data_IF_899197175757
#
_entry.id   IF_899197175757
#
_cell.length_a   1.000
_cell.length_b   1.000
_cell.length_c   1.000
_cell.angle_alpha   90.00
_cell.angle_beta   90.00
_cell.angle_gamma   90.00
#
_symmetry.space_group_name_H-M   'P 1'
#
loop_
_entity.id
_entity.type
_entity.pdbx_description
1 polymer ?
#
# COMPACT_ATOMS: atom_id res chain seq x y z
N UNK A 1 9.08 15.38 -47.75
CA UNK A 1 8.16 14.89 -46.89
C UNK A 1 8.46 13.92 -45.79
N UNK A 2 8.73 14.48 -45.09
CA UNK A 2 8.72 13.72 -43.15
C UNK A 2 9.61 12.58 -42.99
N UNK A 3 10.48 13.42 -42.58
CA UNK A 3 11.65 12.58 -41.45
C UNK A 3 10.84 11.38 -40.33
N UNK A 4 11.56 10.34 -40.60
CA UNK A 4 11.16 9.41 -39.36
C UNK A 4 12.34 9.26 -38.57
N UNK A 5 12.33 10.00 -37.33
CA UNK A 5 13.45 9.81 -36.59
C UNK A 5 13.03 8.55 -35.22
N UNK A 6 13.30 7.50 -35.75
CA UNK A 6 13.41 6.33 -34.78
C UNK A 6 14.07 6.24 -33.35
N UNK A 7 13.67 7.15 -32.32
CA UNK A 7 14.21 6.76 -31.33
C UNK A 7 14.53 5.71 -30.81
N UNK A 8 15.49 4.66 -31.35
CA UNK A 8 15.99 3.92 -29.90
C UNK A 8 16.40 4.33 -28.49
N UNK A 9 15.28 4.19 -27.92
CA UNK A 9 15.65 4.32 -26.22
C UNK A 9 16.40 2.76 -26.18
N UNK A 10 17.45 2.54 -25.77
CA UNK A 10 18.14 1.49 -25.67
C UNK A 10 17.78 1.56 -23.79
N UNK A 11 16.91 1.05 -23.28
CA UNK A 11 16.98 0.79 -21.82
C UNK A 11 18.04 -0.50 -21.43
N UNK A 12 19.06 0.38 -20.98
CA UNK A 12 20.27 -0.67 -20.20
C UNK A 12 19.41 -1.44 -19.14
N UNK A 13 19.72 -2.67 -19.73
CA UNK A 13 19.02 -3.94 -18.61
C UNK A 13 19.77 -3.76 -17.55
N UNK A 14 20.47 -3.64 -17.52
CA UNK A 14 21.53 -3.26 -16.16
C UNK A 14 21.68 -2.81 -15.08
N UNK A 15 20.37 -1.88 -15.76
CA UNK A 15 19.95 -0.30 -15.04
C UNK A 15 18.84 -0.46 -14.65
N UNK A 16 18.19 -1.33 -15.70
CA UNK A 16 16.72 -1.90 -15.14
C UNK A 16 16.82 -2.84 -13.80
N UNK A 17 18.01 -3.66 -14.25
CA UNK A 17 17.81 -4.60 -13.14
C UNK A 17 18.33 -4.00 -11.16
N UNK A 18 18.54 -2.85 -11.60
CA UNK A 18 19.72 -1.80 -10.24
C UNK A 18 18.68 -0.70 -10.29
N UNK A 19 17.05 -0.79 -10.44
CA UNK A 19 16.19 -0.13 -9.84
C UNK A 19 16.04 -0.92 -8.61
N UNK A 20 17.02 -0.45 -7.28
CA UNK A 20 17.06 -0.74 -6.16
C UNK A 20 15.57 -0.02 -5.74
N UNK A 21 14.53 -0.63 -5.67
CA UNK A 21 13.23 0.01 -5.72
C UNK A 21 13.30 1.03 -4.51
N UNK A 22 13.36 2.20 -4.68
CA UNK A 22 13.69 3.25 -3.49
C UNK A 22 12.27 3.50 -3.28
N UNK A 23 12.29 3.94 -1.73
CA UNK A 23 10.90 4.17 -0.88
C UNK A 23 9.92 5.05 -1.40
N UNK A 24 8.93 4.88 -1.42
CA UNK A 24 7.80 5.65 -1.65
C UNK A 24 7.45 6.32 -0.01
N UNK A 25 7.66 7.19 -0.41
CA UNK A 25 6.95 8.17 0.53
C UNK A 25 5.67 9.33 0.24
N UNK A 26 4.72 9.59 0.90
CA UNK A 26 3.43 10.53 0.64
C UNK A 26 3.28 10.84 2.09
N UNK A 27 3.27 12.16 2.11
CA UNK A 27 3.17 13.16 3.58
C UNK A 27 1.41 13.04 3.32
N UNK A 28 1.11 13.32 4.79
CA UNK A 28 -0.59 13.02 5.09
C UNK A 28 -1.11 14.40 5.37
N UNK A 29 -2.50 14.57 4.36
CA UNK A 29 -3.16 15.64 4.41
C UNK A 29 -4.30 15.22 5.61
N UNK A 30 -5.25 16.53 5.35
CA UNK A 30 -6.58 16.82 5.66
C UNK A 30 -7.29 15.55 5.40
N UNK A 31 -7.21 14.90 4.24
CA UNK A 31 -8.08 14.23 3.14
C UNK A 31 -7.24 12.88 2.92
N UNK A 32 -6.05 12.52 2.93
CA UNK A 32 -5.02 11.51 2.23
C UNK A 32 -4.00 10.99 3.23
N UNK A 33 -3.52 9.54 3.24
CA UNK A 33 -2.96 8.75 4.56
C UNK A 33 -1.34 9.21 4.41
N UNK A 34 -0.63 9.25 5.19
CA UNK A 34 1.00 8.76 5.01
C UNK A 34 0.37 7.41 4.56
N UNK A 35 1.98 7.71 3.72
CA UNK A 35 1.98 6.27 3.04
C UNK A 35 3.89 6.18 3.01
N UNK A 36 4.46 4.99 3.30
CA UNK A 36 6.03 4.60 3.65
C UNK A 36 6.11 3.45 3.16
N UNK A 37 6.26 3.31 2.03
CA UNK A 37 6.84 1.52 1.72
C UNK A 37 7.99 1.92 1.29
N UNK A 38 8.98 0.37 2.39
CA UNK A 38 10.18 0.69 1.96
C UNK A 38 10.84 -1.08 1.40
N UNK A 39 11.14 -1.10 -0.40
CA UNK A 39 11.42 -1.73 -0.82
C UNK A 39 12.66 -2.77 -0.32
N UNK A 40 13.71 -2.02 0.48
CA UNK A 40 15.20 -2.70 1.17
C UNK A 40 14.55 -3.53 2.59
N UNK A 41 13.81 -3.24 3.12
CA UNK A 41 12.94 -3.88 4.33
C UNK A 41 11.45 -4.18 3.95
N UNK A 42 11.30 -4.47 3.03
CA UNK A 42 9.72 -5.22 3.35
C UNK A 42 8.52 -4.42 4.04
N UNK A 43 8.78 -3.54 4.37
CA UNK A 43 7.94 -2.62 5.35
C UNK A 43 7.34 -1.69 5.00
N UNK A 44 5.83 -1.75 5.05
CA UNK A 44 4.97 -0.83 4.41
C UNK A 44 3.82 -0.11 5.45
N UNK A 45 3.74 1.05 5.50
CA UNK A 45 2.88 1.68 6.43
C UNK A 45 1.70 2.91 5.72
N UNK A 46 0.43 2.61 5.48
CA UNK A 46 -0.54 3.37 5.28
C UNK A 46 -1.10 3.76 6.44
N UNK A 47 -1.40 4.96 7.12
CA UNK A 47 -1.30 5.70 8.25
C UNK A 47 -2.49 7.16 8.05
N UNK A 48 -3.75 7.11 8.64
CA UNK A 48 -4.43 8.51 8.89
C UNK A 48 -5.29 8.33 8.65
N UNK A 49 -5.89 9.42 7.44
CA UNK A 49 -7.43 8.90 6.48
C UNK A 49 -7.48 9.06 5.26
N UNK A 50 -8.30 8.13 4.37
CA UNK A 50 -8.14 8.40 3.48
C UNK A 50 -9.51 8.38 2.51
N UNK A 51 -9.49 9.84 1.95
CA UNK A 51 -10.76 10.43 1.60
C UNK A 51 -10.50 11.27 0.43
N UNK A 52 -9.57 11.20 -0.08
CA UNK A 52 -9.42 11.75 -1.61
C UNK A 52 -10.51 12.30 -2.76
N UNK A 53 -10.18 12.80 -3.27
CA UNK A 53 -11.01 13.79 -4.25
C UNK A 53 -11.61 12.76 -5.52
N UNK A 54 -10.17 12.44 -5.80
CA UNK A 54 -9.81 11.65 -6.96
C UNK A 54 -8.81 10.72 -6.43
N UNK A 55 -9.78 9.10 -6.10
CA UNK A 55 -9.20 8.08 -5.03
C UNK A 55 -8.75 7.59 -6.61
N UNK A 56 -9.33 7.35 -7.66
CA UNK A 56 -8.29 6.62 -8.32
C UNK A 56 -7.14 7.10 -8.95
N UNK A 57 -6.75 8.18 -9.02
CA UNK A 57 -5.53 9.25 -9.06
C UNK A 57 -4.29 9.15 -7.97
N UNK A 58 -4.96 9.22 -6.97
CA UNK A 58 -4.33 9.04 -5.35
C UNK A 58 -3.58 7.56 -5.22
N UNK A 59 -4.62 6.92 -5.01
CA UNK A 59 -4.25 5.24 -5.40
C UNK A 59 -3.16 4.23 -5.87
N UNK A 60 -3.40 5.07 -7.44
CA UNK A 60 -2.65 4.41 -8.19
C UNK A 60 -1.03 4.34 -8.56
N UNK A 61 -0.43 5.49 -7.90
CA UNK A 61 1.19 5.34 -7.47
C UNK A 61 1.42 4.35 -6.62
N UNK A 62 0.95 3.88 -5.10
CA UNK A 62 0.71 3.10 -4.12
C UNK A 62 0.48 1.58 -5.01
N UNK A 63 -0.17 1.72 -5.73
CA UNK A 63 -0.67 0.33 -6.28
C UNK A 63 0.56 -0.28 -7.00
N UNK A 64 0.98 0.71 -8.30
CA UNK A 64 1.78 0.17 -9.02
C UNK A 64 3.57 0.40 -7.91
N UNK A 65 3.56 1.15 -7.50
CA UNK A 65 4.93 0.80 -6.53
C UNK A 65 4.92 -0.96 -6.01
N UNK A 66 4.05 -1.26 -4.89
CA UNK A 66 3.57 -2.34 -4.95
C UNK A 66 3.54 -3.69 -5.99
N UNK A 67 3.14 -3.35 -7.09
CA UNK A 67 2.92 -4.28 -7.76
C UNK A 67 4.73 -4.36 -8.30
N UNK A 68 5.24 -3.11 -8.79
CA UNK A 68 7.01 -3.37 -9.02
C UNK A 68 7.36 -4.28 -7.45
N UNK A 69 7.22 -4.29 -6.29
CA UNK A 69 7.78 -4.76 -5.53
C UNK A 69 7.20 -6.32 -5.30
N UNK A 70 6.24 -6.67 -5.72
CA UNK A 70 5.82 -7.59 -6.11
C UNK A 70 6.80 -8.56 -7.07
N UNK A 71 7.41 -7.91 -7.99
CA UNK A 71 8.54 -8.70 -8.67
C UNK A 71 9.57 -9.63 -8.17
N UNK A 72 10.34 -8.70 -6.81
CA UNK A 72 11.24 -9.09 -6.33
C UNK A 72 11.20 -9.31 -4.72
N UNK A 73 9.64 -9.51 -4.20
CA UNK A 73 9.99 -8.98 -2.86
C UNK A 73 10.86 -9.56 -2.04
N UNK A 74 11.01 -8.76 -0.81
CA UNK A 74 11.65 -9.05 0.09
C UNK A 74 11.43 -11.05 1.04
N UNK A 75 11.41 -11.84 1.45
CA UNK A 75 11.34 -12.58 2.46
C UNK A 75 9.96 -12.76 2.94
N UNK A 76 9.93 -11.23 3.62
CA UNK A 76 8.97 -11.29 4.84
C UNK A 76 8.90 -9.88 4.33
N UNK A 77 7.43 -9.59 4.14
CA UNK A 77 6.75 -8.35 3.87
C UNK A 77 5.77 -7.73 4.79
N UNK A 78 5.48 -6.89 6.17
CA UNK A 78 4.74 -6.31 6.75
C UNK A 78 4.31 -5.13 6.28
N UNK A 79 2.81 -5.10 6.12
CA UNK A 79 2.19 -4.50 5.79
C UNK A 79 1.22 -3.93 6.96
N UNK A 80 1.54 -2.96 7.92
CA UNK A 80 0.89 -1.78 8.30
C UNK A 80 -0.30 -1.01 8.00
N UNK A 81 -1.49 -1.21 8.58
CA UNK A 81 -2.58 -0.49 7.79
C UNK A 81 -2.94 0.25 9.26
N UNK A 82 -2.96 1.70 9.23
CA UNK A 82 -3.19 2.41 10.27
C UNK A 82 -4.30 3.53 10.60
N UNK A 83 -5.69 3.14 10.20
CA UNK A 83 -6.80 3.92 9.52
C UNK A 83 -7.37 4.55 10.60
N UNK A 84 -7.51 6.15 10.83
CA UNK A 84 -8.83 6.61 11.52
C UNK A 84 -10.08 6.56 10.95
N UNK A 85 -10.08 6.82 9.34
CA UNK A 85 -11.37 6.85 8.47
C UNK A 85 -10.80 5.75 7.14
N UNK A 86 -11.41 5.67 6.23
CA UNK A 86 -11.41 5.67 4.97
C UNK A 86 -12.68 5.34 4.06
N UNK A 87 -13.59 6.16 3.08
CA UNK A 87 -14.23 6.66 2.47
C UNK A 87 -14.42 4.94 1.65
N UNK A 88 -15.55 5.04 1.43
CA UNK A 88 -15.88 3.80 0.05
C UNK A 88 -15.08 3.80 -0.75
N UNK A 89 -14.75 4.76 -1.75
CA UNK A 89 -14.00 5.41 -2.58
C UNK A 89 -12.66 4.91 -2.32
N UNK A 90 -12.07 4.47 -1.35
CA UNK A 90 -10.34 3.90 -1.07
C UNK A 90 -11.21 2.15 -0.68
N UNK A 91 -12.01 1.91 -0.71
CA UNK A 91 -12.39 0.23 0.31
C UNK A 91 -11.64 -0.37 -1.36
N UNK A 92 -12.10 -0.04 -2.54
CA UNK A 92 -11.76 -1.12 -4.13
C UNK A 92 -10.09 -0.90 -3.80
N UNK A 93 -9.12 0.00 -3.89
CA UNK A 93 -7.57 -0.05 -3.92
C UNK A 93 -7.32 -0.65 -2.66
N UNK A 94 -8.03 -0.67 -1.61
CA UNK A 94 -7.11 -1.35 -0.43
C UNK A 94 -7.22 -3.26 -0.64
N UNK A 95 -8.57 -3.14 -1.10
CA UNK A 95 -8.70 -4.47 -1.13
C UNK A 95 -7.46 -5.33 -2.35
N UNK A 96 -7.49 -4.39 -3.47
CA UNK A 96 -6.60 -5.28 -4.70
C UNK A 96 -5.50 -5.07 -4.35
N UNK A 97 -4.58 -3.98 -3.08
CA UNK A 97 -3.78 -4.29 -2.62
C UNK A 97 -3.09 -5.71 -1.58
N UNK A 98 -4.47 -5.81 -1.17
CA UNK A 98 -4.82 -7.08 0.03
C UNK A 98 -4.62 -8.16 -0.83
N UNK A 99 -5.30 -8.58 -2.03
CA UNK A 99 -5.28 -9.43 -3.11
C UNK A 99 -3.46 -10.02 -4.27
N UNK A 100 -3.39 -8.09 -3.87
CA UNK A 100 -1.84 -8.78 -4.51
C UNK A 100 -0.57 -8.91 -3.37
N UNK A 101 -1.01 -8.92 -1.84
CA UNK A 101 0.09 -9.53 -1.36
C UNK A 101 -0.57 -10.96 -0.77
N UNK A 102 -1.50 -11.69 -1.51
CA UNK A 102 -2.05 -12.80 -1.21
C UNK A 102 -1.37 -13.59 -2.12
N UNK A 103 -0.89 -13.40 -3.21
CA UNK A 103 -0.37 -13.42 -4.42
C UNK A 103 1.27 -13.57 -3.89
N UNK A 104 1.82 -13.11 -2.83
CA UNK A 104 3.21 -13.19 -2.38
C UNK A 104 3.09 -14.62 -1.64
N UNK A 105 2.14 -15.08 -0.64
CA UNK A 105 2.03 -15.61 0.22
C UNK A 105 1.99 -17.17 -0.73
N UNK A 106 1.42 -16.72 -1.78
CA UNK A 106 0.82 -18.39 -2.83
C UNK A 106 2.36 -18.14 -3.61
N UNK A 107 3.05 -17.10 -4.02
CA UNK A 107 4.63 -17.64 -4.62
C UNK A 107 5.69 -18.02 -3.65
N UNK A 108 5.16 -18.61 -2.07
CA UNK A 108 6.09 -18.73 -1.03
C UNK A 108 6.74 -18.04 -0.16
N UNK A 109 6.65 -16.38 -0.30
CA UNK A 109 6.97 -15.28 0.45
C UNK A 109 6.19 -15.10 2.22
N UNK A 110 6.42 -14.84 2.67
CA UNK A 110 5.96 -14.58 4.48
C UNK A 110 5.77 -12.86 3.80
N UNK A 111 3.90 -12.79 4.54
CA UNK A 111 3.11 -11.59 4.46
C UNK A 111 2.48 -11.65 5.51
N UNK A 112 2.82 -10.52 6.78
CA UNK A 112 2.11 -10.48 8.04
C UNK A 112 0.99 -9.13 7.73
N UNK A 113 -0.10 -8.60 8.24
CA UNK A 113 -1.15 -7.60 8.04
C UNK A 113 -1.53 -7.25 10.04
N UNK A 114 -1.03 -6.13 9.92
CA UNK A 114 -1.13 -5.51 11.18
C UNK A 114 -2.42 -4.26 10.70
N UNK A 115 -3.36 -5.02 11.26
CA UNK A 115 -4.72 -4.07 10.85
C UNK A 115 -4.60 -3.19 12.55
N UNK A 116 -4.38 -1.84 12.45
CA UNK A 116 -4.38 -0.99 13.47
C UNK A 116 -5.88 -0.24 13.53
N UNK A 117 -6.71 0.03 14.43
CA UNK A 117 -8.08 0.73 14.73
C UNK A 117 -7.97 1.55 15.93
N UNK A 118 -9.16 2.41 16.06
CA UNK A 118 -9.07 3.32 17.09
C UNK A 118 -9.58 2.65 18.16
N UNK A 119 -9.15 3.14 19.24
CA UNK A 119 -9.70 2.18 20.27
C UNK A 119 -11.84 2.84 20.46
N UNK A 120 -12.08 1.32 20.63
CA UNK A 120 -13.46 1.95 20.83
C UNK A 120 -14.30 1.90 19.41
N UNK A 121 -13.28 1.75 18.43
CA UNK A 121 -14.22 1.88 16.91
C UNK A 121 -14.45 0.40 16.32
N UNK A 122 -15.37 -0.05 16.87
CA UNK A 122 -15.71 -1.54 16.57
C UNK A 122 -16.44 -1.24 14.79
N UNK A 123 -16.59 -0.28 14.16
CA UNK A 123 -17.23 -0.57 12.62
C UNK A 123 -15.75 -0.74 12.32
N UNK A 124 -14.75 0.32 12.20
CA UNK A 124 -13.33 -0.22 11.60
C UNK A 124 -12.61 -1.44 11.99
N UNK A 125 -12.53 -2.06 13.34
CA UNK A 125 -12.46 -3.09 13.37
C UNK A 125 -13.43 -4.59 12.88
N UNK A 126 -14.75 -4.41 12.79
CA UNK A 126 -15.67 -5.44 11.60
C UNK A 126 -15.37 -4.60 10.01
N UNK A 127 -14.61 -4.16 9.71
CA UNK A 127 -14.02 -3.57 8.69
C UNK A 127 -13.07 -4.89 8.21
N UNK A 128 -12.24 -4.14 9.02
CA UNK A 128 -10.60 -5.34 9.49
C UNK A 128 -10.81 -7.08 9.02
N UNK A 129 -11.57 -7.69 9.86
CA UNK A 129 -12.71 -8.24 9.82
C UNK A 129 -13.03 -9.25 8.47
N UNK A 130 -13.85 -8.30 7.76
CA UNK A 130 -14.56 -8.12 6.39
C UNK A 130 -13.31 -8.68 5.34
N UNK A 131 -12.76 -8.11 5.67
CA UNK A 131 -10.83 -8.22 4.19
C UNK A 131 -10.23 -9.37 4.68
N UNK A 132 -10.26 -9.76 6.13
CA UNK A 132 -9.33 -10.55 6.61
C UNK A 132 -10.14 -12.21 6.16
N UNK A 133 -10.98 -12.33 5.68
CA UNK A 133 -12.19 -13.00 5.42
C UNK A 133 -12.20 -13.13 4.03
N UNK A 134 -11.74 -12.33 3.44
CA UNK A 134 -11.63 -12.48 1.53
C UNK A 134 -10.24 -12.56 1.19
N UNK A 135 -9.16 -12.70 2.05
CA UNK A 135 -7.59 -12.78 1.93
C UNK A 135 -6.99 -13.67 2.28
N UNK A 136 -5.70 -14.91 2.03
CA UNK A 136 -5.51 -16.05 2.79
C UNK A 136 -4.07 -15.62 3.53
N UNK A 137 -3.97 -14.09 4.63
CA UNK A 137 -3.46 -13.80 5.06
C UNK A 137 -3.40 -13.25 6.21
N UNK A 138 -2.66 -13.70 7.47
CA UNK A 138 -2.82 -13.23 8.71
C UNK A 138 -2.73 -12.03 9.27
N UNK A 139 -3.88 -11.87 9.78
CA UNK A 139 -4.18 -10.21 10.25
C UNK A 139 -3.89 -10.38 11.93
N UNK A 140 -3.19 -9.54 12.03
CA UNK A 140 -3.16 -9.09 13.41
C UNK A 140 -4.13 -7.83 13.43
N UNK A 141 -5.25 -8.06 14.72
CA UNK A 141 -5.76 -6.79 14.56
C UNK A 141 -4.86 -6.14 16.22
N UNK A 142 -4.90 -4.61 16.04
CA UNK A 142 -4.24 -4.10 16.65
C UNK A 142 -5.44 -2.91 17.44
N UNK A 143 -5.26 -2.36 19.03
CA UNK A 143 -5.77 -1.33 19.03
C UNK A 143 -4.81 -0.35 19.07
N UNK A 144 -5.28 1.01 18.47
CA UNK A 144 -4.71 1.88 18.63
C UNK A 144 -5.28 3.21 19.08
N UNK A 145 -4.69 3.97 20.26
CA UNK A 145 -4.54 4.80 21.02
C UNK A 145 -5.01 6.06 20.11
N UNK A 146 -4.76 6.76 19.31
CA UNK A 146 -4.89 7.60 17.88
C UNK A 146 -5.23 8.58 18.42
N UNK A 147 -4.19 9.48 18.79
CA UNK A 147 -4.17 10.82 18.79
C UNK A 147 -3.49 11.64 17.92
N UNK A 148 -4.29 11.99 16.40
CA UNK A 148 -3.66 12.47 15.41
C UNK A 148 -4.16 13.80 15.74
N UNK A 149 -3.77 14.64 16.42
CA UNK A 149 -3.86 16.06 16.23
C UNK A 149 -3.39 16.89 15.22
N UNK A 150 -5.17 17.20 14.84
CA UNK A 150 -5.22 17.82 13.12
C UNK A 150 -4.15 19.19 13.37
N UNK A 151 -3.27 19.11 12.99
CA UNK A 151 -2.52 20.40 12.56
C UNK A 151 -3.52 21.24 12.19
N UNK A 152 -4.26 22.54 12.58
CA UNK A 152 -5.05 23.23 12.14
C UNK A 152 -4.45 24.18 11.66
#
# INVERSE_FOLDING_TARGET
MKSGVFFKINFDIGLLLRIVMEKLELQATAKTPFVSFNGETGKMIIQGRSIPDNADEYWQPILQWFYAYSTEPKNTTTFIFDMEYFNISSSKPVLFLLHKMNDLIESGFEVNIEWRYPQGDEEMLETGNDYSCMVKIPFKFVESENNFELAV
#
